data_IF_064615470069
#
_entry.id   IF_064615470069
#
_cell.length_a   1.000
_cell.length_b   1.000
_cell.length_c   1.000
_cell.angle_alpha   90.00
_cell.angle_beta   90.00
_cell.angle_gamma   90.00
#
_symmetry.space_group_name_H-M   'P 1'
#
loop_
_entity.id
_entity.type
_entity.pdbx_description
1 polymer ?
#
# COMPACT_ATOMS: atom_id res chain seq x y z
N UNK A 1 -57.20 -4.29 37.08
CA UNK A 1 -57.96 -4.87 36.08
C UNK A 1 -57.30 -6.08 35.10
N UNK A 2 -57.59 -7.30 35.51
CA UNK A 2 -57.17 -8.62 35.52
C UNK A 2 -58.16 -8.81 33.49
N UNK A 3 -57.46 -9.68 32.89
CA UNK A 3 -57.83 -10.79 32.38
C UNK A 3 -56.47 -11.38 31.28
N UNK A 4 -55.97 -12.55 31.47
CA UNK A 4 -55.94 -13.91 31.26
C UNK A 4 -55.74 -14.21 30.11
N UNK A 5 -54.61 -15.26 29.70
CA UNK A 5 -54.53 -16.52 29.56
C UNK A 5 -55.15 -17.14 28.65
N UNK A 6 -54.80 -17.71 27.44
CA UNK A 6 -54.81 -18.60 27.23
C UNK A 6 -53.32 -19.56 26.10
N UNK A 7 -53.32 -20.47 26.98
CA UNK A 7 -52.16 -21.71 26.36
C UNK A 7 -52.87 -22.62 25.53
N UNK A 8 -52.14 -22.88 24.23
CA UNK A 8 -52.64 -24.25 23.19
C UNK A 8 -50.86 -24.85 23.03
N UNK A 9 -51.05 -25.58 23.74
CA UNK A 9 -50.10 -27.39 23.47
C UNK A 9 -50.35 -28.03 22.96
N UNK A 10 -49.56 -28.25 21.41
CA UNK A 10 -49.60 -29.59 20.68
C UNK A 10 -48.81 -30.16 20.65
N UNK A 11 -48.58 -31.49 21.18
CA UNK A 11 -47.44 -32.49 20.93
C UNK A 11 -48.04 -33.18 20.14
N UNK A 12 -47.18 -33.43 19.39
CA UNK A 12 -47.00 -35.20 18.84
C UNK A 12 -45.81 -35.13 17.71
N UNK A 13 -45.08 -36.01 18.07
CA UNK A 13 -44.50 -37.49 18.00
C UNK A 13 -42.95 -37.37 16.76
N UNK A 14 -42.14 -38.13 17.45
CA UNK A 14 -41.15 -38.75 16.48
C UNK A 14 -41.29 -39.82 15.10
N UNK A 15 -40.33 -38.89 14.54
CA UNK A 15 -39.45 -40.32 13.91
C UNK A 15 -38.57 -40.41 13.27
N UNK A 16 -37.64 -40.57 13.64
CA UNK A 16 -35.74 -40.49 13.53
C UNK A 16 -35.60 -41.39 11.71
N UNK A 17 -35.09 -40.96 11.34
CA UNK A 17 -34.38 -40.99 10.18
C UNK A 17 -32.69 -40.46 10.35
N UNK A 18 -31.96 -41.76 10.56
CA UNK A 18 -30.70 -41.52 10.32
C UNK A 18 -30.48 -41.34 8.60
N UNK A 19 -29.65 -40.51 8.01
CA UNK A 19 -28.98 -40.90 6.86
C UNK A 19 -27.73 -40.14 7.00
N UNK A 20 -26.89 -41.15 6.90
CA UNK A 20 -25.41 -41.32 6.55
C UNK A 20 -25.19 -40.31 4.97
N UNK A 21 -24.73 -39.24 5.87
CA UNK A 21 -24.09 -38.10 4.14
C UNK A 21 -23.28 -38.45 4.54
N UNK A 22 -22.47 -39.35 3.15
CA UNK A 22 -21.30 -39.48 2.32
C UNK A 22 -21.26 -38.01 1.71
N UNK A 23 -19.78 -37.76 2.10
CA UNK A 23 -19.72 -36.40 0.83
C UNK A 23 -19.42 -37.12 -0.62
N UNK A 24 -19.77 -36.93 -1.16
CA UNK A 24 -20.18 -36.90 -2.50
C UNK A 24 -18.97 -35.51 -3.21
N UNK A 25 -18.15 -35.85 -3.83
CA UNK A 25 -16.92 -34.83 -4.43
C UNK A 25 -17.72 -34.05 -5.62
N UNK A 26 -18.49 -33.00 -5.34
CA UNK A 26 -19.07 -32.38 -6.57
C UNK A 26 -17.72 -32.52 -7.88
N UNK A 27 -18.48 -33.00 -9.43
CA UNK A 27 -17.48 -32.40 -10.22
C UNK A 27 -17.19 -30.71 -10.73
N UNK A 28 -15.58 -30.49 -10.66
CA UNK A 28 -15.10 -29.55 -11.11
C UNK A 28 -16.43 -28.86 -12.11
N UNK A 29 -16.91 -27.19 -11.66
CA UNK A 29 -17.90 -26.40 -12.55
C UNK A 29 -16.92 -26.16 -14.03
N UNK A 30 -17.48 -26.02 -14.72
CA UNK A 30 -16.76 -25.21 -15.82
C UNK A 30 -15.84 -24.31 -16.06
N UNK A 31 -16.44 -23.46 -15.02
CA UNK A 31 -15.48 -22.03 -14.77
C UNK A 31 -14.03 -22.93 -13.97
N UNK A 32 -14.11 -23.63 -13.36
CA UNK A 32 -12.95 -24.29 -12.31
C UNK A 32 -11.87 -24.97 -13.61
N UNK A 33 -12.42 -25.25 -14.50
CA UNK A 33 -12.02 -26.56 -15.31
C UNK A 33 -11.05 -25.09 -15.77
N UNK A 34 -11.91 -23.90 -16.40
CA UNK A 34 -10.64 -22.92 -17.27
C UNK A 34 -10.15 -22.71 -16.32
N UNK A 35 -9.99 -22.15 -15.36
CA UNK A 35 -8.89 -21.87 -14.04
C UNK A 35 -7.89 -23.01 -14.10
N UNK A 36 -8.00 -23.95 -14.56
CA UNK A 36 -6.79 -25.17 -14.40
C UNK A 36 -5.99 -25.07 -15.28
N UNK A 37 -6.22 -24.76 -17.27
CA UNK A 37 -5.60 -25.10 -18.24
C UNK A 37 -4.82 -23.85 -17.82
N UNK A 38 -3.48 -24.48 -17.30
CA UNK A 38 -1.94 -24.17 -17.21
C UNK A 38 -1.98 -23.37 -19.02
N UNK A 39 -1.78 -22.50 -19.19
CA UNK A 39 -1.40 -21.99 -20.25
C UNK A 39 0.02 -22.23 -20.99
N UNK A 40 0.35 -22.87 -21.91
CA UNK A 40 1.88 -23.14 -22.10
C UNK A 40 2.51 -21.71 -23.10
N UNK A 41 3.62 -21.68 -21.93
CA UNK A 41 4.41 -20.32 -22.28
C UNK A 41 4.63 -19.53 -21.00
N UNK A 42 4.39 -19.89 -20.02
CA UNK A 42 4.93 -18.63 -19.17
C UNK A 42 6.18 -19.10 -18.87
N UNK A 43 7.22 -18.32 -19.15
CA UNK A 43 8.22 -18.13 -18.69
C UNK A 43 8.04 -18.69 -16.86
N UNK A 44 8.98 -19.20 -16.28
CA UNK A 44 9.26 -19.82 -15.20
C UNK A 44 9.48 -18.81 -14.38
N UNK A 45 8.62 -18.04 -13.27
CA UNK A 45 8.69 -17.45 -12.07
C UNK A 45 9.91 -17.64 -11.17
N UNK A 46 10.66 -18.54 -11.92
CA UNK A 46 11.19 -19.73 -11.37
C UNK A 46 12.55 -18.91 -10.08
N UNK A 47 13.24 -18.33 -10.77
CA UNK A 47 14.89 -17.85 -9.72
C UNK A 47 14.62 -16.72 -8.91
N UNK A 48 14.21 -15.67 -9.26
CA UNK A 48 13.88 -14.67 -8.32
C UNK A 48 12.88 -15.20 -7.05
N UNK A 49 11.72 -15.71 -7.48
CA UNK A 49 10.88 -16.57 -6.51
C UNK A 49 11.31 -17.40 -5.60
N UNK A 50 12.12 -18.62 -6.29
CA UNK A 50 12.78 -19.33 -5.48
C UNK A 50 13.84 -18.57 -4.46
N UNK A 51 15.04 -17.33 -4.64
CA UNK A 51 15.69 -16.72 -4.08
C UNK A 51 14.76 -15.84 -2.81
N UNK A 52 13.54 -15.46 -3.27
CA UNK A 52 13.06 -14.62 -2.05
C UNK A 52 12.51 -15.95 -1.24
N UNK A 53 12.06 -17.21 -1.69
CA UNK A 53 11.66 -18.20 -0.67
C UNK A 53 12.63 -18.20 0.39
N UNK A 54 14.01 -17.98 0.17
CA UNK A 54 15.36 -18.69 1.00
C UNK A 54 15.80 -17.27 1.78
N UNK A 55 15.85 -16.36 1.34
CA UNK A 55 16.11 -14.96 2.01
C UNK A 55 15.28 -14.25 3.47
N UNK A 56 15.73 -14.17 4.31
CA UNK A 56 15.15 -13.72 5.43
C UNK A 56 14.72 -12.38 5.46
N UNK A 57 13.48 -11.72 6.23
CA UNK A 57 12.74 -10.19 5.87
C UNK A 57 13.93 -9.78 6.70
N UNK A 58 14.10 -8.09 6.79
CA UNK A 58 14.81 -7.39 7.09
C UNK A 58 13.60 -7.05 8.44
N UNK A 59 14.25 -7.04 9.85
CA UNK A 59 12.96 -6.09 10.80
C UNK A 59 14.06 -5.86 12.01
N UNK A 60 14.11 -4.29 11.73
CA UNK A 60 15.62 -4.05 13.28
C UNK A 60 14.15 -3.08 13.79
N UNK A 61 14.12 -2.92 15.37
CA UNK A 61 13.61 -2.24 16.20
C UNK A 61 14.68 -1.81 17.56
N UNK A 62 14.20 -0.71 17.75
CA UNK A 62 14.57 -0.29 19.09
C UNK A 62 14.19 1.21 19.54
N UNK A 63 13.88 0.69 20.93
CA UNK A 63 12.92 1.48 21.80
C UNK A 63 13.87 2.16 23.08
N UNK A 64 13.79 3.56 23.54
CA UNK A 64 14.40 3.87 24.76
C UNK A 64 13.78 5.35 24.80
N UNK A 65 14.65 5.81 25.98
CA UNK A 65 14.18 7.13 26.20
C UNK A 65 14.30 8.03 25.02
N UNK A 66 15.02 8.09 24.43
CA UNK A 66 15.59 9.00 23.59
C UNK A 66 15.08 8.56 22.12
N UNK A 67 15.00 7.55 21.45
CA UNK A 67 13.85 7.43 20.28
C UNK A 67 13.19 6.00 19.86
N UNK A 68 12.14 5.84 19.54
CA UNK A 68 11.42 4.74 19.07
C UNK A 68 11.70 4.49 17.34
N UNK A 69 12.48 3.54 16.72
CA UNK A 69 12.84 3.33 15.36
C UNK A 69 12.76 1.83 15.26
N UNK A 70 11.92 1.98 13.90
CA UNK A 70 11.54 0.35 13.37
C UNK A 70 12.04 0.73 12.31
N UNK A 71 12.49 -0.29 11.57
CA UNK A 71 12.80 -0.16 9.86
C UNK A 71 12.78 -1.73 9.45
N UNK A 72 11.58 -2.33 8.27
CA UNK A 72 11.81 -3.45 7.83
C UNK A 72 11.44 -3.35 6.49
N UNK A 73 11.75 -4.39 6.21
CA UNK A 73 11.57 -4.84 4.35
C UNK A 73 11.68 -6.00 4.31
N UNK A 74 10.69 -6.21 3.19
CA UNK A 74 9.88 -8.26 3.00
C UNK A 74 11.29 -8.64 2.15
N UNK A 75 11.44 -9.95 2.34
CA UNK A 75 12.35 -10.89 1.93
C UNK A 75 12.46 -10.82 0.21
N UNK A 76 11.58 -10.25 -0.68
CA UNK A 76 11.77 -10.57 -2.08
C UNK A 76 12.72 -9.23 -2.59
N UNK A 77 13.02 -8.21 -1.57
CA UNK A 77 14.13 -7.23 -1.58
C UNK A 77 15.40 -7.48 -0.97
N UNK A 78 15.29 -8.38 0.46
CA UNK A 78 16.36 -8.94 0.83
C UNK A 78 17.19 -9.58 -0.11
N UNK A 79 16.19 -10.55 -0.68
CA UNK A 79 17.12 -11.08 -1.94
C UNK A 79 17.56 -10.93 -3.21
N UNK A 80 17.57 -9.47 -3.17
CA UNK A 80 18.07 -9.15 -4.04
C UNK A 80 19.35 -8.41 -3.34
N UNK A 81 21.06 -8.38 -3.82
CA UNK A 81 21.81 -7.54 -2.97
C UNK A 81 22.33 -6.30 -3.11
N UNK A 82 22.26 -5.94 -4.35
CA UNK A 82 22.30 -4.28 -4.13
C UNK A 82 20.85 -3.37 -3.67
N UNK A 83 19.42 -4.18 -3.88
CA UNK A 83 18.57 -3.47 -3.45
C UNK A 83 18.78 -3.64 -1.74
N UNK A 84 19.04 -5.00 -0.94
CA UNK A 84 18.96 -4.82 0.33
C UNK A 84 20.33 -3.84 0.66
N UNK A 85 21.37 -3.97 0.34
CA UNK A 85 22.59 -3.21 0.49
C UNK A 85 21.82 -1.76 0.76
N UNK A 86 21.14 -1.51 -0.43
CA UNK A 86 20.65 0.24 -0.44
C UNK A 86 19.42 0.47 0.73
N UNK A 87 18.72 -0.50 0.89
CA UNK A 87 17.51 -0.48 2.07
C UNK A 87 18.65 -0.04 3.65
N UNK A 88 19.09 -1.43 3.78
CA UNK A 88 20.60 -0.98 5.00
C UNK A 88 21.29 0.03 5.43
N UNK A 89 21.41 0.60 4.07
CA UNK A 89 22.45 2.20 4.43
C UNK A 89 21.36 3.22 4.63
N UNK A 90 19.89 3.16 4.22
CA UNK A 90 18.59 4.20 4.21
C UNK A 90 18.31 4.07 5.45
N UNK A 91 18.10 2.44 6.03
CA UNK A 91 17.45 1.91 7.26
C UNK A 91 19.33 2.57 8.22
N UNK A 92 20.09 2.62 8.23
CA UNK A 92 21.02 3.38 9.22
C UNK A 92 21.19 4.89 9.23
N UNK A 93 21.07 5.44 7.64
CA UNK A 93 20.97 6.63 7.31
C UNK A 93 19.83 7.30 8.09
N UNK A 94 18.38 6.92 8.32
CA UNK A 94 17.28 7.40 8.77
C UNK A 94 17.95 7.15 10.69
N UNK A 95 18.34 6.09 10.66
CA UNK A 95 18.51 6.05 12.51
C UNK A 95 19.45 7.14 12.99
N UNK A 96 20.47 7.36 12.34
CA UNK A 96 21.00 8.33 12.39
C UNK A 96 21.16 9.21 12.68
N UNK A 97 20.27 9.73 11.64
CA UNK A 97 19.44 11.13 11.59
C UNK A 97 18.51 11.67 12.39
N UNK A 98 17.64 10.11 13.29
CA UNK A 98 16.64 10.51 13.83
C UNK A 98 17.76 10.57 15.43
N UNK A 99 18.40 9.83 15.51
CA UNK A 99 19.49 9.85 17.00
C UNK A 99 19.82 11.36 17.23
N UNK A 100 20.56 12.00 15.86
CA UNK A 100 21.31 13.14 16.35
C UNK A 100 20.16 14.43 16.47
N UNK A 101 19.12 14.48 15.70
CA UNK A 101 17.94 15.37 16.17
C UNK A 101 17.13 15.05 17.40
N UNK A 102 16.99 13.74 18.03
CA UNK A 102 16.63 13.54 19.59
C UNK A 102 17.19 14.29 20.83
N UNK A 103 18.60 13.77 20.22
CA UNK A 103 19.63 14.40 21.39
C UNK A 103 20.24 15.67 21.57
N UNK A 104 19.71 16.37 20.01
CA UNK A 104 19.67 18.00 20.06
C UNK A 104 18.45 18.42 21.06
N UNK A 105 17.30 17.95 20.60
CA UNK A 105 15.94 18.16 21.40
C UNK A 105 16.00 18.15 22.81
N UNK A 106 16.44 17.02 22.87
CA UNK A 106 16.47 16.71 24.39
C UNK A 106 17.07 17.20 25.15
N UNK A 107 18.08 18.12 24.46
CA UNK A 107 19.06 18.46 25.54
C UNK A 107 19.00 20.14 25.36
N UNK A 108 17.79 21.10 24.56
CA UNK A 108 16.92 21.76 24.50
C UNK A 108 15.60 21.91 24.96
N UNK A 109 15.10 21.43 25.49
CA UNK A 109 14.03 20.75 26.57
C UNK A 109 14.43 21.12 28.06
N UNK A 110 15.36 20.34 28.28
CA UNK A 110 16.36 20.33 29.88
C UNK A 110 16.55 21.40 30.14
N UNK A 111 17.58 22.06 29.27
CA UNK A 111 17.60 23.48 29.24
C UNK A 111 16.36 24.50 29.96
N UNK A 112 15.70 24.00 29.08
CA UNK A 112 14.12 25.24 29.13
C UNK A 112 13.22 24.65 29.83
N UNK A 113 13.55 23.20 30.87
CA UNK A 113 12.46 23.16 31.62
C UNK A 113 11.22 22.29 31.43
N UNK A 114 11.36 21.40 30.08
CA UNK A 114 10.16 20.76 29.41
C UNK A 114 10.41 19.50 29.83
N UNK A 115 9.53 18.60 29.76
CA UNK A 115 9.75 17.50 29.54
C UNK A 115 9.88 16.98 27.83
N UNK A 116 10.82 15.93 27.94
CA UNK A 116 11.03 15.21 26.37
C UNK A 116 10.19 14.34 26.19
N UNK A 117 9.93 13.97 24.81
CA UNK A 117 9.61 12.43 24.22
C UNK A 117 10.06 12.11 23.39
N UNK A 118 10.15 11.00 23.61
CA UNK A 118 11.13 10.00 22.55
C UNK A 118 10.61 10.35 21.06
N UNK A 119 11.43 10.82 20.20
CA UNK A 119 11.18 10.86 18.43
C UNK A 119 11.29 9.18 18.05
N UNK A 120 10.25 9.51 17.02
CA UNK A 120 10.31 8.53 16.56
C UNK A 120 10.63 8.34 15.15
N UNK A 121 10.55 6.86 13.81
CA UNK A 121 10.35 7.08 12.95
C UNK A 121 10.70 4.76 12.57
N UNK A 122 9.04 4.81 12.50
CA UNK A 122 8.81 3.68 12.09
C UNK A 122 8.34 3.39 10.96
N UNK A 123 8.78 2.51 9.93
CA UNK A 123 9.23 2.31 8.20
C UNK A 123 8.75 0.79 8.36
N UNK A 124 7.65 0.62 7.60
CA UNK A 124 7.92 -0.76 7.14
C UNK A 124 7.49 -0.43 5.64
N UNK A 125 8.38 -1.13 4.87
CA UNK A 125 8.11 -1.52 3.43
C UNK A 125 7.76 -2.74 3.00
N UNK A 126 6.41 -2.46 1.81
CA UNK A 126 5.74 -3.80 1.60
C UNK A 126 5.22 -4.21 0.52
N UNK A 127 5.96 -5.51 -0.16
CA UNK A 127 5.69 -5.85 -1.36
C UNK A 127 4.37 -4.95 -2.14
N UNK A 128 4.07 -4.57 -3.20
CA UNK A 128 2.90 -3.63 -4.07
C UNK A 128 2.78 -5.10 -4.95
N UNK A 129 3.95 -5.12 -5.79
CA UNK A 129 4.07 -5.85 -6.87
C UNK A 129 5.05 -6.68 -7.19
N UNK A 130 5.19 -7.79 -7.66
CA UNK A 130 6.20 -8.44 -8.37
C UNK A 130 6.14 -9.37 -9.51
N UNK A 131 6.45 -8.56 -10.50
CA UNK A 131 7.21 -8.89 -12.09
C UNK A 131 8.04 -9.10 -12.70
N UNK A 132 8.08 -9.70 -14.03
CA UNK A 132 9.44 -10.35 -14.59
C UNK A 132 10.55 -8.98 -14.32
N UNK A 133 10.07 -7.43 -14.99
CA UNK A 133 10.86 -6.52 -14.93
C UNK A 133 11.36 -6.17 -13.20
N UNK A 134 9.40 -5.65 -12.77
CA UNK A 134 10.09 -4.75 -11.67
C UNK A 134 9.63 -5.40 -10.29
N UNK A 135 10.37 -5.08 -9.30
CA UNK A 135 9.41 -5.54 -8.19
C UNK A 135 9.11 -3.94 -7.31
N UNK A 136 8.01 -3.59 -7.11
CA UNK A 136 7.49 -2.48 -6.42
C UNK A 136 7.38 -2.84 -5.04
N UNK A 137 7.58 -1.73 -4.30
CA UNK A 137 6.93 -1.46 -2.92
C UNK A 137 6.80 -0.46 -2.17
N UNK A 138 5.80 -0.36 -1.70
CA UNK A 138 5.25 0.96 -0.79
C UNK A 138 6.03 0.87 0.85
N UNK A 139 6.03 1.96 1.43
CA UNK A 139 6.13 2.14 2.78
C UNK A 139 5.14 3.17 3.11
N UNK A 140 4.85 3.10 4.57
CA UNK A 140 3.64 3.99 5.29
C UNK A 140 4.83 4.12 6.36
N UNK A 141 5.38 5.43 6.68
CA UNK A 141 6.12 6.39 7.51
C UNK A 141 5.58 6.98 8.72
N UNK A 142 5.60 6.53 10.10
CA UNK A 142 4.76 7.24 10.80
C UNK A 142 6.17 7.71 11.83
N UNK A 143 6.26 9.02 11.95
CA UNK A 143 7.01 9.85 12.69
C UNK A 143 7.05 10.80 13.64
N UNK A 144 7.59 11.10 14.76
CA UNK A 144 7.18 11.96 15.72
C UNK A 144 8.26 12.85 16.29
N UNK A 145 8.34 14.07 15.80
CA UNK A 145 9.96 14.93 16.38
C UNK A 145 9.55 16.10 17.41
N UNK A 146 8.99 15.65 18.20
CA UNK A 146 8.39 16.99 19.02
C UNK A 146 6.78 17.71 18.38
N UNK A 147 6.40 18.30 19.52
CA UNK A 147 4.67 19.15 18.61
C UNK A 147 3.77 17.96 19.80
N UNK A 148 2.47 18.30 19.01
CA UNK A 148 1.26 17.52 19.27
C UNK A 148 0.94 16.61 19.05
N UNK A 149 1.10 15.90 18.01
CA UNK A 149 1.59 14.54 17.11
C UNK A 149 2.30 14.07 16.05
N UNK A 150 2.27 13.55 16.25
CA UNK A 150 3.01 12.51 14.97
C UNK A 150 2.53 12.63 13.31
N UNK A 151 3.47 12.51 12.54
CA UNK A 151 3.01 12.32 11.06
C UNK A 151 2.96 11.35 10.52
N UNK A 152 2.05 11.04 9.70
CA UNK A 152 2.28 9.69 8.20
C UNK A 152 2.69 10.00 7.02
N UNK A 153 3.85 9.66 6.46
CA UNK A 153 3.98 9.78 5.46
C UNK A 153 3.87 8.48 4.05
N UNK A 154 3.96 8.68 2.99
CA UNK A 154 4.07 7.89 2.37
C UNK A 154 5.88 7.35 1.59
N UNK A 155 6.20 6.06 0.85
CA UNK A 155 7.21 6.41 0.33
C UNK A 155 7.14 5.19 -0.58
N UNK A 156 7.87 5.19 -1.68
CA UNK A 156 8.17 4.01 -2.77
C UNK A 156 8.86 3.70 -3.29
N UNK A 157 9.54 2.45 -3.63
CA UNK A 157 10.30 2.00 -4.70
C UNK A 157 10.08 1.04 -5.55
N UNK A 158 10.76 1.49 -6.50
CA UNK A 158 10.55 0.51 -7.33
C UNK A 158 12.18 -0.24 -8.39
N UNK A 159 12.00 -1.33 -8.24
CA UNK A 159 13.52 -2.17 -8.55
C UNK A 159 13.31 -2.49 -10.26
N UNK A 160 13.96 -1.66 -11.09
CA UNK A 160 14.57 -2.23 -12.33
C UNK A 160 15.11 -3.94 -12.66
N UNK A 161 14.59 -4.70 -12.33
CA UNK A 161 15.42 -6.21 -12.55
C UNK A 161 16.40 -6.30 -14.14
N UNK A 162 16.44 -5.63 -14.84
CA UNK A 162 16.98 -5.80 -16.44
C UNK A 162 17.96 -4.46 -16.20
N UNK A 163 18.21 -3.72 -15.48
CA UNK A 163 18.93 -2.58 -15.27
C UNK A 163 19.49 -2.67 -14.19
N UNK A 164 19.18 -3.72 -12.98
CA UNK A 164 20.20 -3.72 -11.76
C UNK A 164 20.29 -2.68 -10.76
N UNK A 165 19.01 -1.81 -10.92
CA UNK A 165 19.10 0.06 -10.41
C UNK A 165 17.31 0.39 -9.79
N UNK A 166 16.85 0.93 -9.20
CA UNK A 166 16.58 1.58 -7.97
C UNK A 166 16.20 2.59 -9.19
N UNK A 167 14.35 3.08 -9.50
CA UNK A 167 13.71 4.11 -9.93
C UNK A 167 12.58 4.83 -9.05
N UNK A 168 12.26 5.53 -9.64
CA UNK A 168 10.99 5.88 -9.34
C UNK A 168 9.64 5.52 -9.92
N UNK A 169 8.47 5.50 -9.73
CA UNK A 169 7.54 4.94 -10.81
C UNK A 169 7.14 6.06 -11.79
N UNK A 170 7.22 7.54 -11.51
CA UNK A 170 6.89 7.96 -12.62
C UNK A 170 8.36 8.45 -13.76
N UNK A 171 9.42 7.88 -13.13
CA UNK A 171 10.43 7.67 -14.66
C UNK A 171 9.90 6.92 -15.55
N UNK A 172 8.70 5.79 -15.18
CA UNK A 172 8.08 5.18 -16.49
C UNK A 172 7.56 5.93 -17.18
N UNK A 173 7.00 6.92 -17.52
CA UNK A 173 6.48 8.21 -17.70
C UNK A 173 7.29 8.95 -18.74
N UNK A 174 6.38 9.63 -19.54
CA UNK A 174 7.18 10.50 -20.45
C UNK A 174 7.36 12.21 -19.73
N UNK A 175 6.36 11.96 -18.86
CA UNK A 175 6.45 13.72 -17.92
C UNK A 175 5.42 13.43 -16.96
N UNK A 176 5.68 14.49 -15.49
CA UNK A 176 4.60 14.51 -14.69
C UNK A 176 3.15 14.92 -15.00
N UNK A 177 3.61 15.85 -16.10
CA UNK A 177 1.76 16.36 -16.88
C UNK A 177 1.73 15.33 -17.47
N UNK A 178 1.88 14.80 -18.00
CA UNK A 178 1.23 13.34 -19.00
C UNK A 178 1.17 12.58 -18.58
N UNK A 179 1.34 12.12 -17.34
CA UNK A 179 0.85 11.03 -15.79
C UNK A 179 -0.07 11.67 -15.33
N UNK A 180 -0.69 13.18 -14.77
CA UNK A 180 -1.44 14.08 -14.50
C UNK A 180 -2.65 13.72 -15.31
N UNK A 181 -2.21 14.13 -16.75
CA UNK A 181 -3.25 14.48 -17.92
C UNK A 181 -4.26 12.99 -17.54
N UNK A 182 -3.39 12.12 -17.85
CA UNK A 182 -3.98 10.51 -17.84
C UNK A 182 -4.29 9.98 -16.73
N UNK A 183 -4.44 10.64 -15.45
CA UNK A 183 -4.92 9.87 -14.05
C UNK A 183 -5.78 10.69 -14.05
N UNK A 184 -5.69 12.25 -14.10
CA UNK A 184 -6.61 13.11 -13.78
C UNK A 184 -8.18 12.93 -12.95
N UNK A 185 -9.18 12.77 -14.05
CA UNK A 185 -10.08 12.20 -13.80
C UNK A 185 -10.72 10.67 -12.50
N UNK A 186 -9.73 9.59 -12.74
CA UNK A 186 -10.27 8.80 -11.93
C UNK A 186 -9.44 8.97 -11.03
N UNK A 187 -8.79 9.62 -10.33
CA UNK A 187 -7.75 9.91 -9.27
C UNK A 187 -8.68 11.23 -8.67
N UNK A 188 -9.04 11.69 -9.44
CA UNK A 188 -10.35 13.19 -8.55
C UNK A 188 -11.35 12.62 -8.06
N UNK A 189 -12.17 11.95 -9.13
CA UNK A 189 -13.12 10.96 -8.96
C UNK A 189 -13.05 9.67 -7.74
N UNK A 190 -11.88 9.35 -7.49
CA UNK A 190 -11.25 8.29 -6.39
C UNK A 190 -11.43 9.20 -4.97
N UNK A 191 -10.36 10.56 -4.97
CA UNK A 191 -10.65 11.70 -3.62
C UNK A 191 -11.83 11.78 -3.32
N UNK A 192 -13.10 12.50 -4.13
CA UNK A 192 -14.17 12.79 -3.84
C UNK A 192 -15.03 11.00 -3.61
N UNK A 193 -14.68 9.81 -4.04
CA UNK A 193 -15.36 9.02 -3.47
C UNK A 193 -14.70 8.48 -1.73
N UNK A 194 -13.60 8.39 -1.26
CA UNK A 194 -12.90 8.32 -0.54
C UNK A 194 -13.15 9.63 0.61
N UNK A 195 -13.56 10.66 0.27
CA UNK A 195 -14.31 11.43 1.59
C UNK A 195 -15.43 11.38 1.71
N UNK A 196 -16.28 11.09 0.99
CA UNK A 196 -17.86 10.62 1.04
C UNK A 196 -17.95 9.12 1.91
N UNK A 197 -17.09 8.69 1.43
CA UNK A 197 -17.14 7.59 2.39
C UNK A 197 -16.47 7.24 3.62
N UNK A 198 -15.83 8.26 4.42
CA UNK A 198 -15.46 9.04 5.32
C UNK A 198 -16.55 9.85 6.12
N UNK A 199 -18.20 9.80 5.33
CA UNK A 199 -18.87 11.40 5.40
C UNK A 199 -18.21 12.75 5.30
N UNK A 200 -17.06 12.86 4.78
CA UNK A 200 -16.65 14.37 4.74
C UNK A 200 -17.91 14.85 3.00
N UNK A 201 -18.20 16.45 3.39
CA UNK A 201 -18.57 16.78 2.34
C UNK A 201 -17.79 17.12 1.08
N UNK A 202 -17.63 17.23 0.22
CA UNK A 202 -17.19 17.54 -0.51
C UNK A 202 -17.36 18.63 -1.09
N UNK A 203 -17.71 20.25 -0.97
CA UNK A 203 -18.05 21.17 -1.30
C UNK A 203 -17.18 21.83 -2.99
N UNK A 204 -17.80 21.50 -3.78
CA UNK A 204 -16.43 22.06 -5.85
C UNK A 204 -16.44 23.26 -5.90
N UNK A 205 -17.56 23.87 -4.78
CA UNK A 205 -17.17 25.89 -4.94
C UNK A 205 -16.41 26.71 -3.71
N UNK A 206 -15.64 25.64 -2.89
CA UNK A 206 -15.22 26.31 -1.62
C UNK A 206 -13.82 26.80 -1.97
N UNK A 207 -13.54 28.08 -1.27
CA UNK A 207 -12.46 28.67 -1.19
C UNK A 207 -10.99 27.99 -0.19
N UNK A 208 -11.60 26.69 0.31
CA UNK A 208 -10.58 26.20 0.72
C UNK A 208 -9.22 25.65 0.23
N UNK A 209 -8.32 26.00 0.90
CA UNK A 209 -6.99 25.07 -0.03
C UNK A 209 -6.94 23.70 -0.60
N UNK A 210 -8.09 23.04 0.48
CA UNK A 210 -8.30 21.51 0.32
C UNK A 210 -9.29 20.98 -1.04
N UNK A 211 -9.82 22.60 -1.77
CA UNK A 211 -11.04 22.10 -2.55
C UNK A 211 -10.46 21.26 -3.56
N UNK A 212 -9.80 21.98 -4.11
CA UNK A 212 -8.82 21.30 -5.73
C UNK A 212 -8.03 20.32 -5.42
N UNK A 213 -8.37 19.13 -6.29
CA UNK A 213 -7.57 17.90 -6.86
C UNK A 213 -6.12 18.04 -6.86
N UNK A 214 -5.41 17.91 -6.16
CA UNK A 214 -4.17 17.87 -6.41
C UNK A 214 -3.15 16.89 -7.81
N UNK A 215 -2.19 17.26 -8.38
CA UNK A 215 -1.44 16.76 -8.94
C UNK A 215 -1.50 15.21 -8.83
N UNK A 216 -1.83 14.11 -9.46
CA UNK A 216 -1.05 13.05 -8.89
C UNK A 216 0.46 12.83 -9.01
N UNK A 217 0.69 13.71 -9.64
CA UNK A 217 2.31 13.22 -9.80
C UNK A 217 3.22 13.66 -8.50
N UNK A 218 2.58 14.70 -8.09
CA UNK A 218 3.10 15.05 -6.36
C UNK A 218 2.42 14.22 -5.48
N UNK A 219 1.97 13.32 -5.55
CA UNK A 219 1.70 12.05 -4.86
C UNK A 219 2.52 11.12 -4.47
N UNK A 220 2.58 10.25 -3.80
CA UNK A 220 3.07 8.49 -3.77
C UNK A 220 2.63 7.74 -4.36
N UNK A 221 2.95 7.34 -5.67
CA UNK A 221 2.30 6.26 -6.49
C UNK A 221 3.06 5.00 -6.11
N UNK A 222 1.92 4.12 -6.30
CA UNK A 222 2.74 2.94 -5.85
C UNK A 222 2.12 1.97 -7.34
N UNK A 223 2.95 0.92 -7.86
CA UNK A 223 2.78 0.65 -9.19
C UNK A 223 2.31 -0.99 -8.68
N UNK A 224 1.28 -1.62 -9.44
CA UNK A 224 0.76 -2.55 -8.41
C UNK A 224 0.20 -4.02 -9.94
N UNK A 225 0.40 -4.80 -9.35
CA UNK A 225 -0.21 -5.56 -10.46
C UNK A 225 -1.10 -6.92 -10.35
N UNK A 226 -1.80 -7.40 -10.99
CA UNK A 226 -3.02 -8.34 -10.68
C UNK A 226 -2.20 -9.86 -10.64
N UNK A 227 -2.00 -10.01 -12.02
CA UNK A 227 -0.84 -10.90 -12.11
C UNK A 227 -0.39 -11.72 -12.23
N UNK A 228 1.04 -10.56 -11.72
CA UNK A 228 2.43 -10.83 -11.41
C UNK A 228 3.12 -10.99 -12.53
N UNK A 229 2.26 -10.27 -13.66
CA UNK A 229 2.96 -10.33 -15.68
C UNK A 229 3.38 -8.95 -15.48
N UNK A 230 1.94 -8.41 -15.51
CA UNK A 230 2.31 -6.88 -16.41
C UNK A 230 1.68 -5.72 -14.95
N UNK A 231 2.11 -4.51 -15.11
CA UNK A 231 1.66 -3.53 -14.18
C UNK A 231 0.06 -3.25 -14.79
N UNK A 232 -1.07 -3.07 -14.16
CA UNK A 232 -2.18 -2.53 -14.56
C UNK A 232 -3.33 -1.98 -13.37
N UNK A 233 -2.46 -1.72 -12.51
CA UNK A 233 -3.08 -0.86 -11.30
C UNK A 233 -2.36 -0.37 -10.48
N UNK A 234 -2.59 1.26 -10.29
CA UNK A 234 -1.83 1.56 -9.38
C UNK A 234 -2.67 2.19 -7.86
N UNK A 235 -1.68 2.34 -7.14
CA UNK A 235 -2.32 2.99 -5.88
C UNK A 235 -1.30 4.72 -5.66
N UNK A 236 -2.51 5.81 -5.41
CA UNK A 236 -2.08 7.12 -4.73
C UNK A 236 -2.28 6.87 -3.68
N UNK A 237 -1.32 7.54 -3.20
CA UNK A 237 -1.15 7.39 -1.52
C UNK A 237 -0.82 8.78 -1.21
N UNK A 238 -1.66 9.65 -0.69
CA UNK A 238 -1.76 11.29 0.04
C UNK A 238 -1.78 11.30 1.57
N UNK A 239 -0.64 11.77 1.65
CA UNK A 239 -0.64 12.10 3.07
C UNK A 239 -1.55 12.78 4.20
N UNK A 240 -2.02 13.05 5.59
CA UNK A 240 -2.66 14.02 5.85
C UNK A 240 -2.09 15.89 5.40
N UNK A 241 -2.82 16.62 5.44
CA UNK A 241 -2.91 17.80 5.29
C UNK A 241 -2.94 18.23 3.54
N UNK A 242 -2.76 17.29 2.66
CA UNK A 242 -2.88 17.40 1.61
C UNK A 242 -3.99 17.69 0.70
N UNK A 243 -5.34 16.98 1.33
CA UNK A 243 -6.16 17.54 0.59
C UNK A 243 -7.65 17.62 1.98
N UNK A 244 -6.78 18.02 3.11
CA UNK A 244 -8.04 17.75 4.38
C UNK A 244 -7.11 18.03 4.90
N UNK A 245 -7.65 19.04 6.60
CA UNK A 245 -7.04 18.82 7.81
C UNK A 245 -6.92 17.15 8.43
N UNK A 246 -5.86 17.44 9.47
CA UNK A 246 -4.93 16.55 10.15
C UNK A 246 -5.97 15.05 10.31
N UNK A 247 -7.15 15.34 10.70
CA UNK A 247 -8.28 14.91 11.43
C UNK A 247 -8.59 13.96 10.64
N UNK A 248 -8.66 14.02 8.74
CA UNK A 248 -9.07 13.55 7.94
C UNK A 248 -8.00 12.24 7.97
N UNK A 249 -7.07 12.24 7.94
CA UNK A 249 -6.14 11.33 8.15
C UNK A 249 -5.69 11.12 6.85
N UNK A 250 -5.54 10.29 6.18
CA UNK A 250 -4.53 9.57 4.56
C UNK A 250 -5.62 8.90 3.72
N UNK A 251 -5.63 9.43 2.50
CA UNK A 251 -6.22 8.79 1.54
C UNK A 251 -5.57 7.68 0.59
N UNK A 252 -5.67 6.28 0.09
CA UNK A 252 -4.66 5.52 -0.66
C UNK A 252 -6.50 5.47 -2.11
N UNK A 253 -5.90 5.80 -3.02
CA UNK A 253 -6.90 6.19 -4.21
C UNK A 253 -6.12 4.90 -5.61
N UNK A 254 -6.87 4.07 -5.18
CA UNK A 254 -6.92 2.88 -6.54
C UNK A 254 -7.23 3.49 -7.98
N UNK A 255 -6.40 3.36 -8.71
CA UNK A 255 -6.40 3.65 -10.22
C UNK A 255 -5.87 3.00 -11.15
N UNK A 256 -6.77 2.00 -11.92
CA UNK A 256 -6.29 0.94 -12.67
C UNK A 256 -5.18 1.50 -14.05
N UNK A 257 -4.71 0.91 -14.82
CA UNK A 257 -4.03 1.29 -15.42
C UNK A 257 -4.54 0.97 -16.48
N UNK A 258 -5.16 2.28 -17.31
CA UNK A 258 -5.97 2.47 -19.26
C UNK A 258 -4.80 3.18 -20.14
N UNK A 259 -5.52 2.60 -21.23
CA UNK A 259 -5.50 2.34 -22.86
C UNK A 259 -4.37 4.16 -22.80
N UNK A 260 -5.36 5.39 -21.79
CA UNK A 260 -4.56 6.90 -21.94
C UNK A 260 -3.46 6.92 -20.87
N UNK A 261 -2.97 6.18 -19.92
CA UNK A 261 -2.04 6.08 -18.78
C UNK A 261 -1.00 5.31 -20.12
N UNK A 262 -1.40 4.35 -20.47
CA UNK A 262 0.00 3.09 -21.38
C UNK A 262 0.28 4.47 -22.44
N UNK A 263 -0.17 5.68 -22.75
CA UNK A 263 0.30 6.08 -24.28
C UNK A 263 0.80 6.89 -23.75
N UNK A 264 1.06 7.55 -22.30
CA UNK A 264 2.56 8.25 -22.16
C UNK A 264 3.43 7.65 -21.08
N UNK A 265 3.36 6.00 -21.53
CA UNK A 265 4.72 5.27 -20.58
C UNK A 265 5.66 5.48 -22.18
N UNK A 266 6.85 5.45 -21.42
CA UNK A 266 8.21 5.44 -22.21
C UNK A 266 8.42 4.15 -23.02
N UNK A 267 8.52 4.24 -24.26
CA UNK A 267 8.43 3.41 -25.10
C UNK A 267 8.91 1.60 -24.74
N UNK A 268 10.38 2.15 -23.97
CA UNK A 268 11.07 0.83 -23.21
C UNK A 268 9.92 0.20 -22.18
N UNK A 269 9.48 0.76 -21.44
CA UNK A 269 8.60 0.29 -20.76
C UNK A 269 6.77 -0.11 -21.11
N UNK A 270 6.64 0.09 -21.93
CA UNK A 270 5.18 0.06 -22.66
C UNK A 270 4.50 -1.14 -22.26
N UNK A 271 5.35 -2.23 -22.72
CA UNK A 271 5.43 -3.73 -22.80
C UNK A 271 5.25 -4.86 -21.37
N UNK A 272 5.91 -3.56 -20.63
CA UNK A 272 5.41 -3.92 -18.92
C UNK A 272 4.12 -3.66 -18.53
N UNK A 273 3.18 -2.88 -19.44
CA UNK A 273 1.91 -2.28 -18.31
C UNK A 273 1.19 -3.43 -19.61
N UNK A 274 -0.21 -3.54 -18.54
CA UNK A 274 -1.35 -3.78 -19.19
C UNK A 274 -2.98 -3.33 -18.74
N UNK A 275 -3.36 -2.69 -20.23
CA UNK A 275 -4.27 -1.29 -19.66
C UNK A 275 -5.48 -2.79 -19.10
N UNK A 276 -6.49 -1.96 -18.51
CA UNK A 276 -7.80 -2.68 -17.90
C UNK A 276 -8.33 -1.50 -18.58
N UNK A 277 -9.65 -2.36 -18.75
CA UNK A 277 -11.22 -1.19 -19.57
C UNK A 277 -12.32 -1.28 -18.46
#
# INVERSE_FOLDING_TARGET
>A
MTIETRYATILLLLSGVALLSGCADDPPTPAEKAAAAAVPGAPPGGVADAEAKNAAASNVKESNDLVEFAYAYPREAAAIPEFAAWLDNDRATRRDALIATARRDKAAAEKAGFPYRAHSHLQTWQRVSSTPRFLSLSAEIQSYTGGAHGMTSFATLLWDRNRAKRRQPLDLFTSGEAFDSATRERFCSGIKRAKTAKGILVEEASDSPFAKCPPASAQTVWLGSSDGRYLDRMTIAIAPYEIGPFAEGSYKINVPVTGALVSVVKDEFKRDFLPIN
#
